data_IF_839022980250
#
_entry.id   IF_839022980250
#
_cell.length_a   1.000
_cell.length_b   1.000
_cell.length_c   1.000
_cell.angle_alpha   90.00
_cell.angle_beta   90.00
_cell.angle_gamma   90.00
#
_symmetry.space_group_name_H-M   'P 1'
#
loop_
_entity.id
_entity.type
_entity.pdbx_description
1 polymer ?
#
# COMPACT_ATOMS: atom_id res chain seq x y z
N UNK A 1 23.81 29.82 36.13
CA UNK A 1 22.53 29.94 35.33
C UNK A 1 22.26 29.30 33.92
N UNK A 2 23.53 28.70 33.41
CA UNK A 2 23.72 28.45 32.22
C UNK A 2 23.43 26.33 32.14
N UNK A 3 23.14 25.83 33.36
CA UNK A 3 23.31 24.66 33.39
C UNK A 3 21.57 23.82 33.11
N UNK A 4 20.70 25.03 33.22
CA UNK A 4 19.59 23.90 33.41
C UNK A 4 18.95 23.88 32.01
N UNK A 5 19.98 25.21 31.00
CA UNK A 5 18.94 25.12 29.68
C UNK A 5 19.68 23.72 28.81
N UNK A 6 20.85 23.14 29.44
CA UNK A 6 21.46 21.69 29.16
C UNK A 6 20.65 20.73 29.50
N UNK A 7 19.74 20.23 30.11
CA UNK A 7 19.32 19.55 30.66
C UNK A 7 17.65 19.09 30.10
N UNK A 8 17.52 20.61 29.31
CA UNK A 8 16.12 20.32 28.62
C UNK A 8 16.40 19.83 27.23
N UNK A 9 17.37 20.04 26.65
CA UNK A 9 17.85 20.04 24.97
C UNK A 9 17.91 17.80 25.13
N UNK A 10 18.44 17.45 25.94
CA UNK A 10 18.71 15.85 25.99
C UNK A 10 17.41 15.08 25.97
N UNK A 11 16.06 15.79 26.61
CA UNK A 11 15.42 15.42 26.68
C UNK A 11 14.80 14.79 25.57
N UNK A 12 14.51 16.05 24.51
CA UNK A 12 13.97 16.18 23.17
C UNK A 12 14.58 14.79 22.17
N UNK A 13 15.45 14.64 22.93
CA UNK A 13 16.12 13.50 21.14
C UNK A 13 15.94 11.89 21.48
N UNK A 14 15.32 11.64 22.97
CA UNK A 14 14.62 10.35 22.76
C UNK A 14 13.46 10.20 23.18
N UNK A 15 12.24 11.16 22.17
CA UNK A 15 11.03 10.65 21.73
C UNK A 15 10.93 10.44 19.95
N UNK A 16 12.26 10.85 19.38
CA UNK A 16 12.70 10.29 17.85
C UNK A 16 13.12 8.66 18.02
N UNK A 17 12.82 8.40 18.55
CA UNK A 17 13.24 6.52 18.42
C UNK A 17 12.46 5.51 18.42
N UNK A 18 11.28 6.51 19.17
CA UNK A 18 10.29 5.11 18.85
C UNK A 18 9.18 4.79 18.13
N UNK A 19 9.17 5.57 16.62
CA UNK A 19 8.36 5.33 15.71
C UNK A 19 9.07 4.54 14.45
N UNK A 20 9.46 3.56 14.79
CA UNK A 20 9.56 2.56 13.51
C UNK A 20 8.53 1.20 12.95
N UNK A 21 8.14 1.40 12.37
CA UNK A 21 7.05 0.60 11.63
C UNK A 21 8.09 -0.58 11.17
N UNK A 22 7.53 -1.53 11.62
CA UNK A 22 7.92 -2.99 11.39
C UNK A 22 7.48 -3.19 9.64
N UNK A 23 8.51 -4.35 9.13
CA UNK A 23 8.44 -4.55 7.36
C UNK A 23 7.36 -4.66 7.14
N UNK A 24 6.13 -5.03 7.80
CA UNK A 24 5.00 -6.01 7.50
C UNK A 24 4.08 -5.02 7.22
N UNK A 25 4.17 -3.88 8.69
CA UNK A 25 3.47 -2.17 8.14
C UNK A 25 3.82 -1.32 7.09
N UNK A 26 4.71 -1.51 6.55
CA UNK A 26 5.41 -0.97 5.89
C UNK A 26 5.30 -1.33 4.60
N UNK A 27 4.96 -2.50 4.12
CA UNK A 27 4.03 -3.25 3.22
C UNK A 27 2.75 -3.00 2.99
N UNK A 28 2.19 -3.04 3.70
CA UNK A 28 0.96 -2.96 4.18
C UNK A 28 0.61 -1.17 4.12
N UNK A 29 1.07 -0.46 3.98
CA UNK A 29 1.02 0.98 3.92
C UNK A 29 1.11 1.13 2.57
N UNK A 30 2.09 0.70 2.26
CA UNK A 30 2.77 0.60 0.45
C UNK A 30 1.33 -0.39 -0.28
N UNK A 31 0.92 -1.02 -0.29
CA UNK A 31 -0.02 -1.66 -0.47
C UNK A 31 -1.09 -0.55 -0.38
N UNK A 32 -1.83 -0.28 0.16
CA UNK A 32 -2.63 0.60 0.78
C UNK A 32 -3.11 2.28 -0.26
N UNK A 33 -1.03 2.68 -0.49
CA UNK A 33 -0.92 3.72 -1.25
C UNK A 33 -1.27 3.50 -3.04
N UNK A 34 -0.81 2.30 -3.49
CA UNK A 34 -1.07 1.68 -4.61
C UNK A 34 -2.53 1.56 -4.79
N UNK A 35 -3.60 0.49 -4.28
CA UNK A 35 -4.79 0.55 -4.15
C UNK A 35 -5.09 1.81 -3.77
N UNK A 36 -5.23 2.99 -3.27
CA UNK A 36 -5.39 4.14 -3.61
C UNK A 36 -5.24 5.34 -4.96
N UNK A 37 -3.74 4.62 -5.57
CA UNK A 37 -3.95 4.92 -6.69
C UNK A 37 -4.94 4.59 -7.45
N UNK A 38 -5.31 3.28 -7.79
CA UNK A 38 -5.84 2.51 -8.73
C UNK A 38 -7.17 3.11 -8.11
N UNK A 39 -8.29 2.92 -7.52
CA UNK A 39 -9.63 3.41 -6.89
C UNK A 39 -9.93 4.95 -7.54
N UNK A 40 -9.02 5.84 -7.21
CA UNK A 40 -9.11 6.96 -8.01
C UNK A 40 -8.84 7.42 -9.66
N UNK A 41 -8.37 6.52 -10.09
CA UNK A 41 -8.11 6.18 -11.51
C UNK A 41 -6.90 6.19 -12.01
N UNK A 42 -5.69 5.85 -11.52
CA UNK A 42 -4.58 5.99 -11.64
C UNK A 42 -3.96 5.11 -11.57
N UNK A 43 -4.68 4.81 -13.11
CA UNK A 43 -4.07 3.25 -13.40
C UNK A 43 -2.65 2.42 -13.93
N UNK A 44 -2.55 3.71 -14.50
CA UNK A 44 -0.60 3.94 -15.24
C UNK A 44 0.03 3.96 -13.92
N UNK A 45 -0.12 4.85 -12.61
CA UNK A 45 0.81 4.48 -11.55
C UNK A 45 1.00 3.46 -10.36
N UNK A 46 -0.89 2.94 -10.62
CA UNK A 46 -0.77 1.72 -10.16
C UNK A 46 -0.10 1.17 -10.96
N UNK A 47 -0.23 0.13 -12.30
CA UNK A 47 1.25 -0.45 -12.99
C UNK A 47 2.30 -0.42 -12.49
N UNK A 48 2.93 0.83 -12.31
CA UNK A 48 4.48 1.40 -12.01
C UNK A 48 4.81 0.51 -11.35
N UNK A 49 3.50 0.52 -10.27
CA UNK A 49 4.20 -0.11 -8.62
C UNK A 49 4.01 -1.83 -8.94
N UNK A 50 3.55 -2.37 -10.02
CA UNK A 50 3.90 -3.44 -9.80
C UNK A 50 5.52 -4.43 -10.17
N UNK A 51 6.02 -5.14 -9.94
CA UNK A 51 7.77 -5.65 -10.02
C UNK A 51 7.66 -5.67 -11.32
N UNK A 52 8.63 -5.49 -12.20
CA UNK A 52 8.80 -6.08 -13.64
C UNK A 52 7.45 -5.33 -14.66
N UNK A 53 7.10 -4.43 -13.88
CA UNK A 53 6.44 -3.34 -14.96
C UNK A 53 7.18 -2.48 -15.87
N UNK A 54 7.75 -2.11 -15.77
CA UNK A 54 9.45 -1.29 -16.60
C UNK A 54 9.82 -2.37 -17.84
N UNK A 55 9.49 -4.09 -17.51
CA UNK A 55 10.11 -4.97 -18.74
C UNK A 55 8.82 -4.61 -19.75
N UNK A 56 7.97 -4.43 -19.39
CA UNK A 56 6.37 -5.01 -20.28
C UNK A 56 6.59 -4.43 -21.66
N UNK A 57 6.27 -5.09 -22.23
CA UNK A 57 5.88 -4.28 -23.91
C UNK A 57 4.60 -3.65 -23.99
N UNK A 58 4.92 -2.54 -24.81
CA UNK A 58 3.58 -1.10 -24.30
C UNK A 58 1.99 -1.88 -24.59
N UNK A 59 1.97 -2.75 -25.91
CA UNK A 59 0.60 -3.07 -25.92
C UNK A 59 -0.18 -3.94 -24.85
N UNK A 60 0.61 -4.81 -24.35
CA UNK A 60 1.11 -5.14 -22.74
C UNK A 60 0.25 -4.43 -22.07
N UNK A 61 0.83 -3.91 -21.77
CA UNK A 61 0.74 -2.26 -20.36
C UNK A 61 -0.58 -1.61 -20.74
N UNK A 62 -0.88 -1.04 -22.40
CA UNK A 62 -2.35 -0.90 -22.27
C UNK A 62 -3.40 -1.75 -22.05
N UNK A 63 -3.07 -2.81 -22.69
CA UNK A 63 -4.11 -3.88 -21.73
C UNK A 63 -4.16 -4.41 -20.39
N UNK A 64 -2.94 -4.06 -19.49
CA UNK A 64 -3.34 -4.35 -18.09
C UNK A 64 -3.92 -2.75 -18.01
N UNK A 65 -3.66 -1.85 -18.17
CA UNK A 65 -4.36 -0.63 -17.93
C UNK A 65 -5.59 -0.91 -18.00
N UNK A 66 -6.00 -1.12 -18.92
CA UNK A 66 -7.61 -1.13 -19.46
C UNK A 66 -8.51 -2.40 -18.51
N UNK A 67 -7.67 -3.47 -18.52
CA UNK A 67 -8.37 -4.57 -17.13
C UNK A 67 -8.26 -3.66 -15.94
N UNK A 68 -7.52 -2.80 -15.34
CA UNK A 68 -7.77 -2.18 -13.73
C UNK A 68 -9.20 -1.27 -14.06
N UNK A 69 -9.21 -1.06 -15.37
CA UNK A 69 -9.92 0.36 -15.29
C UNK A 69 -11.33 -0.46 -15.25
N UNK A 70 -11.58 -1.15 -16.04
CA UNK A 70 -13.01 -2.30 -16.35
C UNK A 70 -12.66 -2.47 -14.48
N UNK A 71 -11.96 -3.19 -13.67
CA UNK A 71 -11.98 -3.52 -12.43
C UNK A 71 -12.48 -2.53 -11.97
N UNK A 72 -12.29 -1.32 -11.93
CA UNK A 72 -12.77 -0.28 -11.07
C UNK A 72 -14.37 -0.02 -11.31
N UNK A 73 -14.78 0.04 -12.67
CA UNK A 73 -15.50 0.65 -13.32
C UNK A 73 -16.48 -0.77 -13.00
N UNK A 74 -16.55 -1.84 -12.61
CA UNK A 74 -17.28 -2.30 -11.89
C UNK A 74 -17.63 -2.78 -10.70
N UNK A 75 -16.73 -2.23 -9.84
CA UNK A 75 -16.77 -2.01 -8.53
C UNK A 75 -17.66 -0.59 -8.32
N UNK A 76 -17.76 -0.06 -9.14
CA UNK A 76 -18.70 1.49 -9.00
C UNK A 76 -19.91 0.64 -9.27
N UNK A 77 -20.07 0.12 -10.11
CA UNK A 77 -21.47 -0.50 -10.98
C UNK A 77 -22.15 -1.05 -10.01
N UNK A 78 -21.39 -2.40 -8.98
CA UNK A 78 -22.01 -3.61 -8.26
C UNK A 78 -22.11 -2.53 -6.38
N UNK A 79 -21.20 -1.63 -6.24
CA UNK A 79 -20.96 -1.17 -4.76
C UNK A 79 -20.73 0.23 -4.71
N UNK A 80 -21.23 0.83 -5.39
CA UNK A 80 -21.35 2.22 -5.47
C UNK A 80 -19.95 2.83 -5.39
N UNK A 81 -19.00 2.34 -5.96
CA UNK A 81 -17.19 2.36 -6.20
C UNK A 81 -16.99 2.42 -4.54
N UNK A 82 -15.70 3.05 -4.36
CA UNK A 82 -14.45 2.92 -3.33
C UNK A 82 -14.72 3.67 -2.70
N UNK A 83 -15.08 4.15 -1.14
CA UNK A 83 -14.94 4.93 -0.31
C UNK A 83 -13.50 5.13 -0.35
N UNK A 84 -12.82 4.40 0.47
CA UNK A 84 -11.66 4.44 1.41
C UNK A 84 -10.91 2.85 0.98
N UNK A 85 -10.08 2.92 1.19
CA UNK A 85 -9.31 1.65 0.91
C UNK A 85 -8.03 1.90 2.81
N UNK A 86 -8.45 0.84 3.32
CA UNK A 86 -7.60 1.04 4.73
C UNK A 86 -6.91 -0.43 5.04
N UNK A 87 -5.95 -0.33 5.87
CA UNK A 87 -4.78 -1.68 6.10
C UNK A 87 -5.72 -2.50 7.32
N UNK A 88 -6.03 -3.57 6.66
CA UNK A 88 -6.88 -4.56 7.33
C UNK A 88 -6.11 -4.74 8.67
N UNK A 89 -7.29 -5.22 10.15
CA UNK A 89 -6.54 -5.43 11.63
C UNK A 89 -5.48 -6.61 11.61
N UNK A 90 -5.71 -7.93 10.30
CA UNK A 90 -4.97 -8.77 9.80
C UNK A 90 -3.27 -7.91 9.50
N UNK A 91 -3.33 -7.05 9.12
CA UNK A 91 -1.96 -6.15 8.68
C UNK A 91 -1.74 -6.78 7.68
N UNK A 92 -0.28 -7.62 7.98
CA UNK A 92 0.23 -8.44 6.89
C UNK A 92 1.17 -9.99 7.28
N UNK A 93 1.27 -10.41 6.57
CA UNK A 93 1.77 -12.12 6.95
C UNK A 93 3.27 -12.26 5.94
N UNK A 94 3.69 -12.52 6.58
CA UNK A 94 5.27 -13.15 5.84
C UNK A 94 5.27 -14.31 5.41
N UNK A 95 5.75 -14.89 4.55
CA UNK A 95 6.44 -15.77 3.71
C UNK A 95 7.29 -15.66 3.15
N UNK A 96 8.46 -16.79 4.64
CA UNK A 96 9.66 -16.52 3.96
C UNK A 96 10.33 -17.56 3.10
N UNK A 97 9.34 -18.56 2.50
CA UNK A 97 9.82 -19.32 1.88
C UNK A 97 9.56 -19.08 0.22
N UNK A 98 9.15 -18.24 0.21
CA UNK A 98 8.29 -17.51 -0.90
C UNK A 98 8.99 -15.93 -0.99
N UNK A 99 9.20 -15.68 -0.22
CA UNK A 99 9.92 -14.13 0.03
C UNK A 99 8.91 -12.94 0.25
N UNK A 100 7.65 -13.73 -0.11
CA UNK A 100 6.48 -12.54 -0.11
C UNK A 100 6.06 -12.01 1.37
N UNK A 101 5.29 -10.71 1.37
CA UNK A 101 4.84 -10.52 2.53
C UNK A 101 3.03 -9.81 1.76
N UNK A 102 2.39 -11.28 2.41
CA UNK A 102 1.39 -10.66 2.07
C UNK A 102 0.74 -9.69 3.32
N UNK A 103 -0.22 -8.75 2.21
CA UNK A 103 -0.69 -7.70 2.78
C UNK A 103 -2.20 -7.68 2.87
N UNK A 104 -2.91 -6.97 3.85
CA UNK A 104 -4.51 -7.42 3.25
C UNK A 104 -4.95 -5.91 4.06
N UNK A 105 -5.91 -5.82 3.14
CA UNK A 105 -6.58 -4.41 2.93
C UNK A 105 -8.19 -4.80 2.81
N UNK A 106 -8.55 -3.82 3.49
CA UNK A 106 -10.12 -3.80 3.55
C UNK A 106 -10.64 -2.71 2.52
N UNK A 107 -11.51 -2.62 1.45
CA UNK A 107 -11.96 -2.27 0.42
C UNK A 107 -13.34 -1.69 1.33
N UNK A 108 -13.46 -0.50 0.94
CA UNK A 108 -15.23 0.41 1.99
C UNK A 108 -15.87 0.43 0.73
N UNK A 109 -17.03 0.12 0.31
CA UNK A 109 -17.41 0.43 -0.90
C UNK A 109 -18.68 1.30 -0.40
N UNK A 110 -19.13 2.24 -1.16
CA UNK A 110 -20.29 3.04 -1.08
C UNK A 110 -21.69 2.95 -0.85
N UNK A 111 -21.60 1.66 -0.96
CA UNK A 111 -22.77 1.32 -0.80
C UNK A 111 -22.96 0.35 0.66
N UNK A 112 -21.81 0.91 1.71
CA UNK A 112 -21.93 0.53 3.29
C UNK A 112 -21.20 -1.27 3.23
N UNK A 113 -20.86 -1.88 1.92
CA UNK A 113 -19.79 -2.96 2.31
C UNK A 113 -18.95 -3.02 2.61
N UNK A 114 -17.99 -3.90 3.04
CA UNK A 114 -16.68 -4.19 2.82
C UNK A 114 -15.74 -4.83 2.64
N UNK A 115 -15.07 -5.11 1.29
CA UNK A 115 -13.83 -6.78 1.42
C UNK A 115 -12.57 -6.48 1.31
N UNK A 116 -12.43 -7.94 2.27
CA UNK A 116 -11.10 -7.66 2.31
C UNK A 116 -10.13 -8.32 1.05
N UNK A 117 -9.27 -7.76 0.88
CA UNK A 117 -8.34 -8.05 -0.38
C UNK A 117 -7.04 -8.40 0.18
N UNK A 118 -6.18 -9.41 -0.47
CA UNK A 118 -4.79 -9.52 -0.17
C UNK A 118 -4.07 -9.20 -1.73
N UNK A 119 -2.88 -8.64 -0.96
CA UNK A 119 -1.95 -7.98 -1.77
C UNK A 119 -0.52 -8.64 -1.90
N UNK A 120 -0.19 -9.45 -2.53
CA UNK A 120 1.26 -9.82 -2.30
C UNK A 120 2.59 -8.99 -2.46
N UNK A 121 3.53 -8.19 -1.56
CA UNK A 121 4.37 -7.16 -1.55
C UNK A 121 5.45 -8.25 -1.61
N UNK A 122 6.86 -7.63 -2.38
CA UNK A 122 8.08 -7.18 -2.36
C UNK A 122 8.95 -6.44 -2.31
N UNK A 123 9.53 -6.52 -1.22
CA UNK A 123 10.91 -5.62 -1.04
C UNK A 123 12.41 -5.51 -1.93
N UNK A 124 12.34 -4.61 -2.62
CA UNK A 124 13.30 -4.31 -3.82
C UNK A 124 14.15 -3.26 -3.85
N UNK A 125 15.33 -3.34 -3.02
CA UNK A 125 16.22 -1.92 -3.06
C UNK A 125 15.50 -0.85 -2.17
N UNK A 126 14.87 -1.71 -1.10
CA UNK A 126 14.15 -1.16 -0.01
C UNK A 126 13.18 -0.18 -0.08
N UNK A 127 12.13 -0.56 -1.80
CA UNK A 127 11.09 -0.31 -2.18
C UNK A 127 10.36 -0.86 -2.23
N UNK A 128 9.16 -0.96 -1.74
CA UNK A 128 8.15 -2.23 -1.84
C UNK A 128 7.22 -1.85 -2.72
N UNK A 129 7.16 -3.23 -3.53
CA UNK A 129 6.36 -3.29 -4.86
C UNK A 129 5.17 -4.36 -4.78
N UNK A 130 4.12 -4.11 -5.65
CA UNK A 130 3.24 -5.65 -5.47
C UNK A 130 4.32 -6.76 -6.54
N UNK A 131 3.89 -7.69 -5.86
CA UNK A 131 4.00 -8.69 -6.94
C UNK A 131 3.59 -8.95 -8.60
#
# INVERSE_FOLDING_TARGET
MGHLIYILFALLTLSACSEQSSPEEQAAKAAQSYYQLLVNGQTAEFLQAKIGSDSLPEGYRMQLQQMYEQYVSDLRAKHEGVNKVVVSENVARRDSTLQLTYTFLMLCFGDSTQEEITVPMVEQNGVWKMK
#
